data_IF_724003316525
#
_entry.id   IF_724003316525
#
_cell.length_a   1.000
_cell.length_b   1.000
_cell.length_c   1.000
_cell.angle_alpha   90.00
_cell.angle_beta   90.00
_cell.angle_gamma   90.00
#
_symmetry.space_group_name_H-M   'P 1'
#
loop_
_entity.id
_entity.type
_entity.pdbx_description
1 polymer ?
#
# COMPACT_ATOMS: atom_id res chain seq x y z
N UNK A 1 30.72 8.46 -3.98
CA UNK A 1 30.63 7.69 -3.29
C UNK A 1 29.61 6.42 -3.50
N UNK A 2 30.22 5.00 -3.47
CA UNK A 2 30.12 3.58 -3.76
C UNK A 2 28.63 3.56 -3.42
N UNK A 3 27.31 3.22 -3.96
CA UNK A 3 26.25 2.84 -3.40
C UNK A 3 26.38 1.71 -2.33
N UNK A 4 26.64 1.26 -0.72
CA UNK A 4 26.41 0.31 -0.33
C UNK A 4 25.45 -0.53 -0.41
N UNK A 5 25.58 -1.81 -1.01
CA UNK A 5 24.58 -2.89 -1.39
C UNK A 5 23.49 -2.87 0.03
N UNK A 6 21.95 -2.44 0.16
CA UNK A 6 21.13 -2.71 0.61
C UNK A 6 21.16 -3.88 1.42
N UNK A 7 21.33 -4.11 2.81
CA UNK A 7 21.06 -5.63 3.13
C UNK A 7 19.34 -5.49 2.76
N UNK A 8 19.12 -6.84 2.34
CA UNK A 8 17.78 -7.42 1.99
C UNK A 8 17.66 -8.03 3.30
N UNK A 9 16.01 -8.20 3.36
CA UNK A 9 15.03 -8.54 4.05
C UNK A 9 15.39 -9.89 4.73
N UNK A 10 15.71 -10.89 3.72
CA UNK A 10 16.19 -12.02 4.01
C UNK A 10 17.32 -12.03 5.19
N UNK A 11 18.50 -11.36 4.80
CA UNK A 11 19.85 -10.85 5.40
C UNK A 11 19.81 -10.25 6.61
N UNK A 12 18.90 -9.41 6.76
CA UNK A 12 18.76 -8.76 7.85
C UNK A 12 17.69 -9.27 9.08
N UNK A 13 16.91 -10.58 8.79
CA UNK A 13 16.40 -11.46 9.80
C UNK A 13 17.35 -12.22 10.07
N UNK A 14 17.92 -12.88 9.38
CA UNK A 14 19.12 -13.43 9.34
C UNK A 14 20.08 -13.13 10.29
N UNK A 15 20.33 -12.17 10.38
CA UNK A 15 21.59 -12.01 10.92
C UNK A 15 20.89 -11.63 12.50
N UNK A 16 19.70 -10.80 12.67
CA UNK A 16 19.06 -11.13 14.51
C UNK A 16 17.98 -12.17 14.16
N UNK A 17 17.64 -12.89 14.82
CA UNK A 17 16.05 -13.78 15.00
C UNK A 17 15.13 -13.18 15.80
N UNK A 18 16.10 -12.14 16.51
CA UNK A 18 14.60 -11.74 17.29
C UNK A 18 14.25 -10.23 17.24
N UNK A 19 15.01 -9.73 15.22
CA UNK A 19 14.68 -8.72 15.32
C UNK A 19 12.72 -9.36 14.65
N UNK A 20 11.82 -8.05 14.79
CA UNK A 20 10.67 -7.95 14.31
C UNK A 20 10.78 -6.95 13.40
N UNK A 21 10.40 -7.52 11.87
CA UNK A 21 10.07 -6.33 10.73
C UNK A 21 8.63 -5.77 11.22
N UNK A 22 8.40 -4.60 11.02
CA UNK A 22 6.97 -4.10 10.89
C UNK A 22 6.38 -3.25 10.06
N UNK A 23 5.54 -3.91 9.13
CA UNK A 23 4.77 -3.00 8.39
C UNK A 23 3.78 -2.16 8.52
N UNK A 24 3.45 -0.99 8.61
CA UNK A 24 2.65 -0.26 8.55
C UNK A 24 1.37 -0.78 7.36
N UNK A 25 0.55 -1.62 7.08
CA UNK A 25 -0.52 -2.32 6.16
C UNK A 25 -1.41 -0.55 5.89
N UNK A 26 -1.30 0.54 5.37
CA UNK A 26 -1.91 1.74 4.78
C UNK A 26 -3.37 1.28 4.11
N UNK A 27 -2.91 0.07 3.46
CA UNK A 27 -4.49 -0.45 2.02
C UNK A 27 -5.11 0.61 1.90
N UNK A 28 -6.45 0.94 2.13
CA UNK A 28 -7.25 1.42 1.47
C UNK A 28 -7.44 3.05 2.10
N UNK A 29 -6.97 2.96 3.51
CA UNK A 29 -6.80 3.85 4.18
C UNK A 29 -6.94 5.56 3.82
N UNK A 30 -6.31 5.84 2.79
CA UNK A 30 -6.07 6.83 1.97
C UNK A 30 -7.89 7.20 1.01
N UNK A 31 -8.28 6.62 1.26
CA UNK A 31 -10.13 6.65 0.62
C UNK A 31 -9.32 7.62 -1.03
N UNK A 32 -8.80 6.77 -1.57
CA UNK A 32 -8.32 7.57 -2.96
C UNK A 32 -7.98 8.60 -2.99
N UNK A 33 -7.71 9.38 -1.78
CA UNK A 33 -7.05 10.75 -1.86
C UNK A 33 -5.61 10.25 -1.62
N UNK A 34 -4.64 11.08 -3.01
CA UNK A 34 -3.04 11.21 -2.66
C UNK A 34 -2.24 12.03 -1.31
N UNK A 35 -2.64 13.12 -1.15
CA UNK A 35 -2.58 13.53 -0.17
C UNK A 35 -2.57 12.70 1.23
N UNK A 36 -3.43 12.39 1.38
CA UNK A 36 -3.71 11.20 2.39
C UNK A 36 -3.27 10.45 2.76
N UNK A 37 -2.85 9.28 1.07
CA UNK A 37 -1.90 8.56 1.39
C UNK A 37 -0.14 9.01 1.58
N UNK A 38 -0.06 10.22 1.24
CA UNK A 38 1.73 10.95 1.75
C UNK A 38 1.32 11.07 3.43
N UNK A 39 0.39 11.24 3.91
CA UNK A 39 0.23 11.68 5.62
C UNK A 39 0.46 10.06 5.62
N UNK A 40 -0.17 9.02 5.46
CA UNK A 40 0.10 7.77 5.97
C UNK A 40 1.61 7.14 5.84
N UNK A 41 2.24 7.56 4.59
CA UNK A 41 3.78 6.97 4.34
C UNK A 41 4.50 8.17 5.80
N UNK A 42 4.44 9.44 5.69
CA UNK A 42 4.94 10.32 7.24
C UNK A 42 4.43 9.43 8.20
N UNK A 43 3.11 9.40 8.88
CA UNK A 43 2.45 8.63 9.82
C UNK A 43 3.70 7.22 10.04
N UNK A 44 3.47 6.64 9.21
CA UNK A 44 4.03 5.21 9.62
C UNK A 44 5.69 5.28 10.22
N UNK A 45 6.39 6.39 8.93
CA UNK A 45 8.28 6.97 9.63
C UNK A 45 8.28 6.94 11.36
N UNK A 46 6.99 8.18 11.36
CA UNK A 46 6.56 8.52 12.67
C UNK A 46 6.69 7.64 13.61
N UNK A 47 6.27 6.44 13.48
CA UNK A 47 5.70 5.55 14.89
C UNK A 47 6.71 4.58 14.58
N UNK A 48 7.90 4.55 13.83
CA UNK A 48 9.18 3.54 13.78
C UNK A 48 8.40 2.33 13.17
N UNK A 49 7.74 2.37 12.22
CA UNK A 49 7.61 1.53 11.35
C UNK A 49 8.75 0.87 10.05
N UNK A 50 9.57 0.16 10.20
CA UNK A 50 10.02 -0.65 9.37
C UNK A 50 9.85 -0.41 7.74
N UNK A 51 8.94 -1.08 6.83
CA UNK A 51 8.21 -0.42 6.03
C UNK A 51 6.61 0.28 5.78
N UNK A 52 6.33 0.67 4.97
CA UNK A 52 4.64 0.86 4.86
C UNK A 52 4.15 0.31 3.42
N UNK A 53 3.31 -0.14 3.83
CA UNK A 53 2.47 -1.12 2.43
C UNK A 53 0.99 -0.44 1.94
N UNK A 54 0.94 -1.09 0.56
CA UNK A 54 0.11 -0.39 0.01
C UNK A 54 -0.86 -1.22 -0.97
N UNK A 55 -1.85 -0.98 -1.02
CA UNK A 55 -2.68 -1.84 -2.46
C UNK A 55 -2.61 -1.54 -3.94
N UNK A 56 -2.25 -1.99 -5.19
CA UNK A 56 -2.09 -1.63 -6.01
C UNK A 56 -3.20 -2.56 -7.19
N UNK A 57 -4.15 -2.29 -7.92
CA UNK A 57 -4.97 -2.66 -8.59
C UNK A 57 -6.11 -1.73 -9.82
N UNK A 58 -6.59 -2.33 -10.07
CA UNK A 58 -7.98 -1.57 -11.20
C UNK A 58 -8.90 -1.81 -10.98
N UNK A 59 -9.85 -1.13 -10.48
CA UNK A 59 -11.13 -1.22 -9.77
C UNK A 59 -12.13 -2.37 -10.87
N UNK A 60 -12.21 -2.08 -12.08
CA UNK A 60 -12.35 -3.13 -13.10
C UNK A 60 -11.69 -4.69 -13.43
N UNK A 61 -10.62 -4.66 -12.32
CA UNK A 61 -9.90 -5.94 -12.49
C UNK A 61 -10.04 -6.92 -11.21
N UNK A 62 -10.35 -5.78 -10.34
CA UNK A 62 -10.33 -6.44 -8.98
C UNK A 62 -12.17 -6.68 -8.47
N UNK A 63 -13.18 -5.96 -8.77
CA UNK A 63 -14.14 -6.60 -8.36
C UNK A 63 -15.24 -6.74 -9.87
N UNK A 64 -15.96 -7.86 -9.81
CA UNK A 64 -17.29 -7.60 -9.96
C UNK A 64 -18.24 -7.02 -10.66
N UNK A 65 -19.29 -6.17 -11.24
CA UNK A 65 -20.47 -5.15 -11.50
C UNK A 65 -21.49 -5.36 -10.77
N UNK A 66 -21.50 -7.23 -10.42
CA UNK A 66 -22.53 -7.73 -9.59
C UNK A 66 -22.71 -7.51 -8.67
N UNK A 67 -23.74 -6.66 -7.81
CA UNK A 67 -23.70 -6.33 -6.60
C UNK A 67 -23.33 -8.03 -5.34
N UNK A 68 -22.48 -7.48 -4.38
CA UNK A 68 -22.10 -8.24 -3.57
C UNK A 68 -22.98 -8.00 -2.45
N UNK A 69 -23.37 -9.68 -1.84
CA UNK A 69 -23.99 -9.52 -0.76
C UNK A 69 -23.07 -9.18 0.52
N UNK A 70 -23.00 -7.59 0.88
CA UNK A 70 -22.15 -7.25 1.74
C UNK A 70 -23.07 -7.50 3.26
N UNK A 71 -23.56 -8.48 3.77
CA UNK A 71 -24.16 -7.97 5.12
C UNK A 71 -26.10 -8.56 4.48
N UNK A 72 -26.88 -8.27 5.89
CA UNK A 72 -28.02 -8.18 5.82
C UNK A 72 -28.36 -6.39 5.16
N UNK A 73 -27.62 -5.44 4.61
CA UNK A 73 -28.66 -4.67 4.16
C UNK A 73 -29.42 -4.78 2.97
N UNK A 74 -30.68 -4.06 2.80
CA UNK A 74 -31.13 -3.98 1.65
C UNK A 74 -30.70 -3.52 0.11
N UNK A 75 -29.53 -2.18 0.18
CA UNK A 75 -28.65 -1.83 -0.81
C UNK A 75 -26.84 -2.49 -0.31
N UNK A 76 -27.03 -3.40 -1.87
CA UNK A 76 -25.97 -3.80 -1.83
C UNK A 76 -25.16 -2.67 -2.70
N UNK A 77 -24.02 -2.58 -2.22
CA UNK A 77 -23.15 -1.41 -2.77
C UNK A 77 -22.84 -2.17 -4.14
N UNK A 78 -22.50 -1.79 -5.50
CA UNK A 78 -21.32 -2.05 -6.51
C UNK A 78 -19.68 -1.72 -5.90
N UNK A 79 -19.80 -3.25 -5.82
CA UNK A 79 -18.13 -3.51 -5.28
C UNK A 79 -17.29 -2.44 -6.52
N UNK A 80 -17.36 -2.37 -7.12
CA UNK A 80 -16.37 -1.87 -8.23
C UNK A 80 -16.55 -0.42 -8.31
N UNK A 81 -17.74 0.26 -8.38
CA UNK A 81 -17.71 2.23 -8.16
C UNK A 81 -17.00 2.01 -6.86
N UNK A 82 -17.19 1.20 -5.70
CA UNK A 82 -16.43 1.21 -4.09
C UNK A 82 -14.93 1.61 -4.67
N UNK A 83 -14.72 0.38 -5.04
CA UNK A 83 -13.03 0.27 -5.53
C UNK A 83 -12.45 1.82 -6.48
N UNK A 84 -13.37 1.90 -7.16
CA UNK A 84 -13.11 3.13 -8.17
C UNK A 84 -12.70 4.41 -7.08
N UNK A 85 -13.39 4.71 -6.48
CA UNK A 85 -13.26 5.62 -5.54
C UNK A 85 -11.81 5.49 -4.91
N UNK A 86 -11.43 4.07 -4.68
CA UNK A 86 -10.41 3.99 -3.63
C UNK A 86 -9.41 3.67 -4.48
N UNK A 87 -9.38 3.44 -5.63
CA UNK A 87 -8.25 3.38 -6.66
C UNK A 87 -7.33 5.31 -6.97
N UNK A 88 -6.06 4.72 -6.44
CA UNK A 88 -5.15 5.59 -7.10
C UNK A 88 -4.53 5.52 -8.33
N UNK A 89 -3.71 6.82 -9.16
CA UNK A 89 -3.36 6.68 -10.07
C UNK A 89 -2.10 6.37 -9.92
N UNK A 90 -0.85 6.16 -10.79
CA UNK A 90 0.34 5.18 -11.12
C UNK A 90 1.06 6.72 -10.26
N UNK A 91 0.44 7.68 -11.05
CA UNK A 91 1.71 8.78 -10.36
C UNK A 91 1.59 8.85 -9.02
N UNK A 92 0.60 8.42 -8.13
CA UNK A 92 0.61 8.88 -6.99
C UNK A 92 1.17 8.24 -6.27
N UNK A 93 1.22 6.50 -6.61
CA UNK A 93 2.34 5.45 -6.38
C UNK A 93 3.80 6.15 -6.32
N UNK A 94 4.18 6.68 -7.33
CA UNK A 94 5.40 7.09 -8.01
C UNK A 94 5.74 8.37 -7.02
N UNK A 95 4.65 9.09 -6.65
CA UNK A 95 4.64 10.40 -5.44
C UNK A 95 5.30 9.36 -4.00
N UNK A 96 4.35 8.43 -3.49
CA UNK A 96 4.21 7.83 -1.94
C UNK A 96 5.63 7.17 -1.91
N UNK A 97 6.22 6.33 -3.56
CA UNK A 97 7.74 5.53 -3.05
C UNK A 97 8.66 6.58 -3.34
N UNK A 98 8.68 7.82 -3.66
CA UNK A 98 9.50 9.16 -3.86
C UNK A 98 9.52 9.83 -2.05
N UNK A 99 8.70 9.83 -1.48
CA UNK A 99 7.93 10.19 -0.43
C UNK A 99 8.88 9.53 0.69
N UNK A 100 8.48 8.35 0.73
CA UNK A 100 8.99 6.58 1.58
C UNK A 100 10.78 6.74 1.25
N UNK A 101 11.40 7.13 -0.16
CA UNK A 101 12.73 6.77 -0.16
C UNK A 101 13.54 8.55 0.47
N UNK A 102 12.48 9.18 0.55
CA UNK A 102 13.13 9.91 0.90
C UNK A 102 13.29 10.07 2.49
N UNK A 103 11.52 10.21 3.05
CA UNK A 103 12.15 10.22 4.49
C UNK A 103 12.48 8.65 5.58
N UNK A 104 13.34 7.96 4.41
CA UNK A 104 13.79 6.70 4.99
C UNK A 104 13.20 5.49 5.75
N UNK A 105 12.24 5.15 4.84
CA UNK A 105 11.29 3.95 5.66
C UNK A 105 10.95 3.38 4.02
N UNK A 106 10.75 1.89 3.72
CA UNK A 106 10.37 0.79 3.56
C UNK A 106 9.42 1.13 2.41
N UNK A 107 9.01 0.81 1.17
CA UNK A 107 7.62 0.95 0.28
C UNK A 107 7.36 0.09 -0.22
N UNK A 108 6.42 -0.66 0.16
CA UNK A 108 5.62 -1.77 0.14
C UNK A 108 4.53 -1.51 -1.11
N UNK A 109 4.12 -2.67 -1.76
CA UNK A 109 2.66 -2.49 -2.41
C UNK A 109 2.38 -3.88 -2.50
N UNK A 110 0.99 -4.76 -2.69
CA UNK A 110 0.03 -6.17 -3.24
C UNK A 110 -0.43 -5.28 -4.30
N UNK A 111 0.06 -6.26 -5.73
CA UNK A 111 -0.49 -5.87 -7.17
C UNK A 111 -1.51 -6.75 -6.57
N UNK A 112 -3.01 -6.29 -7.36
CA UNK A 112 -4.12 -7.31 -7.37
C UNK A 112 -4.46 -7.95 -8.68
N UNK A 113 -3.32 -7.66 -9.97
CA UNK A 113 -3.68 -7.76 -10.62
C UNK A 113 -2.50 -7.57 -11.64
N UNK A 114 -2.20 -8.15 -13.20
CA UNK A 114 -1.27 -8.60 -13.62
C UNK A 114 -0.69 -7.20 -14.25
N UNK A 115 -1.13 -5.86 -14.34
CA UNK A 115 -0.75 -4.74 -15.17
C UNK A 115 -0.22 -3.87 -13.85
N UNK A 116 -0.23 -4.58 -12.41
CA UNK A 116 -0.10 -3.72 -11.49
C UNK A 116 1.09 -4.06 -10.95
N UNK A 117 1.61 -5.27 -11.08
CA UNK A 117 2.87 -6.43 -10.97
C UNK A 117 3.71 -5.87 -11.39
#
# INVERSE_FOLDING_TARGET
>A
MADQPRENLYSLLNSDPSRIYVIAEAGLNHGGNKERALALVRAAKWTGADAVKFQTFKANRLASTRPATLGHTKDQPNLQELFKKLELPYDAFRALHKEAKRIGIEFLSTPFDEESA
#
